data_IF_075883938151
#
_entry.id   IF_075883938151
#
_cell.length_a   1.000
_cell.length_b   1.000
_cell.length_c   1.000
_cell.angle_alpha   90.00
_cell.angle_beta   90.00
_cell.angle_gamma   90.00
#
_symmetry.space_group_name_H-M   'P 1'
#
loop_
_entity.id
_entity.type
_entity.pdbx_description
1 polymer ?
#
# COMPACT_ATOMS: atom_id res chain seq x y z
N UNK A 1 -7.09 -18.31 3.14
CA UNK A 1 -6.09 -18.10 3.96
C UNK A 1 -6.46 -17.80 5.25
N UNK A 2 -7.45 -17.32 6.11
CA UNK A 2 -7.71 -16.80 7.44
C UNK A 2 -6.42 -18.06 8.57
N UNK A 3 -6.16 -16.95 8.99
CA UNK A 3 -4.90 -17.50 10.23
C UNK A 3 -3.10 -17.83 9.63
N UNK A 4 -3.47 -17.57 8.22
CA UNK A 4 -2.05 -17.56 7.39
C UNK A 4 -1.57 -16.28 7.29
N UNK A 5 -1.87 -15.37 7.03
CA UNK A 5 -1.66 -14.10 6.34
C UNK A 5 -2.72 -12.42 7.48
N UNK A 6 -1.93 -11.87 7.38
CA UNK A 6 -2.41 -10.37 7.83
C UNK A 6 -3.48 -10.37 9.17
N UNK A 7 -2.46 -11.22 10.08
CA UNK A 7 -2.71 -11.35 11.83
C UNK A 7 -2.45 -10.36 11.94
N UNK A 8 -1.09 -9.40 12.04
CA UNK A 8 -0.85 -8.17 12.78
C UNK A 8 -0.47 -6.52 12.27
N UNK A 9 -1.27 -5.82 12.73
CA UNK A 9 -1.54 -4.44 11.99
C UNK A 9 -1.00 -3.38 12.62
N UNK A 10 -0.24 -2.67 12.18
CA UNK A 10 0.05 -1.30 12.54
C UNK A 10 -1.29 -0.33 11.86
N UNK A 11 -2.18 -0.34 12.08
CA UNK A 11 -3.25 0.73 11.20
C UNK A 11 -4.22 1.83 12.34
N UNK A 12 -4.64 2.64 11.73
CA UNK A 12 -5.76 3.21 12.06
C UNK A 12 -6.83 2.32 12.54
N UNK A 13 -7.94 2.25 13.42
CA UNK A 13 -9.00 1.40 13.58
C UNK A 13 -10.10 1.88 12.69
N UNK A 14 -9.66 1.08 11.15
CA UNK A 14 -10.18 1.54 9.92
C UNK A 14 -11.75 0.72 10.27
N UNK A 15 -12.94 1.27 9.92
CA UNK A 15 -14.17 0.49 9.77
C UNK A 15 -14.27 -0.38 8.86
N UNK A 16 -14.22 -0.25 7.53
CA UNK A 16 -13.78 -1.30 6.66
C UNK A 16 -13.10 -2.51 7.62
N UNK A 17 -12.37 -2.11 8.30
CA UNK A 17 -11.53 -3.66 9.07
C UNK A 17 -12.14 -4.41 9.75
N UNK A 18 -13.82 -4.42 10.22
CA UNK A 18 -14.53 -4.59 11.17
C UNK A 18 -15.18 -5.78 10.55
N UNK A 19 -15.16 -6.34 9.44
CA UNK A 19 -15.67 -7.68 8.74
C UNK A 19 -14.25 -8.42 9.28
N UNK A 20 -13.03 -7.92 8.79
CA UNK A 20 -11.70 -8.65 8.70
C UNK A 20 -11.40 -9.32 10.25
N UNK A 21 -12.10 -8.12 11.54
CA UNK A 21 -11.83 -8.76 12.77
C UNK A 21 -13.06 -9.24 13.41
N UNK A 22 -13.55 -9.48 13.10
CA UNK A 22 -15.14 -10.36 13.23
C UNK A 22 -15.16 -11.72 12.39
N UNK A 23 -14.48 -11.49 11.36
CA UNK A 23 -14.63 -13.04 10.53
C UNK A 23 -13.02 -13.87 11.58
N UNK A 24 -12.25 -13.27 12.28
CA UNK A 24 -11.05 -14.02 12.62
C UNK A 24 -10.38 -13.86 11.83
N UNK A 25 -9.79 -12.99 11.36
CA UNK A 25 -8.49 -12.91 10.81
C UNK A 25 -7.54 -11.98 11.02
N UNK A 26 -8.13 -11.37 12.03
CA UNK A 26 -7.16 -9.70 12.52
C UNK A 26 -6.85 -11.01 14.24
N UNK A 27 -5.27 -10.61 14.53
CA UNK A 27 -5.16 -11.26 15.88
C UNK A 27 -4.63 -9.91 16.73
N UNK A 28 -3.86 -8.67 15.95
CA UNK A 28 -3.74 -7.15 16.81
C UNK A 28 -3.51 -6.25 15.77
N UNK A 29 -4.20 -5.00 16.44
CA UNK A 29 -3.83 -3.80 16.21
C UNK A 29 -3.40 -3.01 16.92
N UNK A 30 -2.30 -2.31 16.45
CA UNK A 30 -1.55 -1.44 17.13
C UNK A 30 -2.03 -0.08 16.36
N UNK A 31 -2.15 1.07 16.77
CA UNK A 31 -2.82 1.80 16.76
C UNK A 31 -1.91 3.29 16.34
N UNK A 32 -2.35 4.61 15.37
CA UNK A 32 -1.33 5.68 15.37
C UNK A 32 -2.46 5.98 15.67
N UNK A 33 -3.48 6.43 15.65
CA UNK A 33 -4.30 7.70 16.52
C UNK A 33 -5.95 6.57 16.61
N UNK A 34 -6.76 7.64 16.71
CA UNK A 34 -8.47 6.72 17.06
C UNK A 34 -9.38 7.39 15.48
N UNK A 35 -10.15 6.57 15.28
CA UNK A 35 -11.11 7.04 14.20
C UNK A 35 -12.22 7.51 14.78
N UNK A 36 -13.32 8.24 14.55
CA UNK A 36 -14.65 9.11 15.02
C UNK A 36 -15.15 8.03 14.49
N UNK A 37 -16.17 7.55 15.90
CA UNK A 37 -17.18 6.57 15.83
C UNK A 37 -16.62 5.16 16.38
N UNK A 38 -15.59 4.70 16.17
CA UNK A 38 -15.33 3.55 16.54
C UNK A 38 -14.76 3.12 17.87
N UNK A 39 -14.78 4.48 18.83
CA UNK A 39 -14.59 3.88 20.38
C UNK A 39 -15.26 2.82 20.96
N UNK A 40 -16.44 2.69 21.00
CA UNK A 40 -17.57 1.54 21.53
C UNK A 40 -16.80 0.44 21.28
N UNK A 41 -16.56 0.09 19.88
CA UNK A 41 -16.45 -0.93 18.95
C UNK A 41 -14.70 -1.48 19.49
N UNK A 42 -13.82 -0.40 19.87
CA UNK A 42 -12.43 -0.47 19.90
C UNK A 42 -12.51 -1.27 21.51
N UNK A 43 -13.38 -0.74 22.54
CA UNK A 43 -13.27 -1.21 23.73
C UNK A 43 -13.78 -2.33 24.10
N UNK A 44 -14.93 -2.72 23.37
CA UNK A 44 -15.73 -3.93 23.72
C UNK A 44 -14.08 -5.34 22.29
N UNK A 45 -13.31 -5.09 22.20
CA UNK A 45 -12.07 -6.19 21.37
C UNK A 45 -10.80 -5.59 22.01
N UNK A 46 -10.57 -5.49 23.40
CA UNK A 46 -9.21 -5.31 23.94
C UNK A 46 -8.31 -6.26 23.69
N UNK A 47 -9.04 -7.23 23.36
CA UNK A 47 -7.97 -8.26 22.82
C UNK A 47 -7.33 -8.74 21.33
N UNK A 48 -7.94 -7.53 20.36
CA UNK A 48 -7.51 -7.24 19.58
C UNK A 48 -6.82 -5.83 19.36
N UNK A 49 -7.36 -5.20 20.23
CA UNK A 49 -6.35 -3.47 20.12
C UNK A 49 -6.09 -3.30 21.55
N UNK A 50 -5.40 -2.35 21.45
CA UNK A 50 -4.64 -2.00 22.60
C UNK A 50 -5.41 -1.23 23.68
N UNK A 51 -6.33 -1.39 24.37
CA UNK A 51 -6.30 -0.29 25.68
C UNK A 51 -6.05 -0.52 26.98
N UNK A 52 -6.28 0.51 27.40
CA UNK A 52 -5.90 0.79 29.00
C UNK A 52 -6.70 0.22 30.07
N UNK A 53 -6.63 0.68 31.32
CA UNK A 53 -7.34 -0.24 32.24
C UNK A 53 -8.97 0.77 32.25
N UNK A 54 -8.92 1.95 31.70
CA UNK A 54 -10.07 2.18 31.85
C UNK A 54 -10.99 1.96 30.74
N UNK A 55 -10.57 0.49 29.98
CA UNK A 55 -11.37 0.44 28.52
C UNK A 55 -10.68 1.33 27.25
N UNK A 56 -10.38 2.26 27.50
CA UNK A 56 -10.48 3.62 26.62
C UNK A 56 -9.21 3.13 25.47
N UNK A 57 -8.77 3.26 24.08
CA UNK A 57 -7.74 2.88 23.23
C UNK A 57 -6.34 3.78 23.85
N UNK A 58 -5.56 3.15 23.27
CA UNK A 58 -4.29 3.75 23.72
C UNK A 58 -3.34 4.08 22.37
N UNK A 59 -3.94 4.76 21.63
CA UNK A 59 -2.89 4.95 20.37
C UNK A 59 -1.74 5.63 20.51
N UNK A 60 -1.29 5.32 19.96
CA UNK A 60 0.30 5.91 19.88
C UNK A 60 1.63 6.13 18.43
N UNK A 61 1.60 7.20 18.04
CA UNK A 61 1.37 7.32 16.39
C UNK A 61 3.09 7.28 16.51
N UNK A 62 3.81 7.47 17.73
CA UNK A 62 5.01 7.37 17.63
C UNK A 62 5.64 5.78 17.29
N UNK A 63 4.82 5.31 18.29
CA UNK A 63 5.30 3.80 18.47
C UNK A 63 4.36 2.81 17.65
N UNK A 64 3.53 3.08 16.47
CA UNK A 64 2.84 2.39 15.86
C UNK A 64 4.05 3.07 14.52
N UNK A 65 3.98 3.74 14.42
CA UNK A 65 5.24 4.62 13.33
C UNK A 65 6.61 3.81 13.05
N UNK A 66 7.31 3.22 14.57
CA UNK A 66 8.46 2.50 14.65
C UNK A 66 8.00 1.04 14.56
N UNK A 67 7.03 0.74 14.69
CA UNK A 67 7.01 -0.57 14.45
C UNK A 67 6.23 -0.93 13.06
N UNK A 68 5.10 0.19 12.33
CA UNK A 68 5.26 0.08 10.70
C UNK A 68 6.64 0.41 9.97
N UNK A 69 7.90 0.77 10.54
CA UNK A 69 8.92 0.94 10.40
C UNK A 69 9.52 -0.89 10.40
N UNK A 70 9.86 -0.83 11.22
CA UNK A 70 10.94 -1.95 12.03
C UNK A 70 10.19 -3.69 11.81
N UNK A 71 8.70 -3.73 12.49
CA UNK A 71 7.92 -4.72 13.09
C UNK A 71 6.99 -5.47 11.79
N UNK A 72 6.79 -4.89 10.98
CA UNK A 72 5.91 -5.13 9.81
C UNK A 72 6.63 -6.01 8.67
N UNK A 73 5.92 -6.63 7.95
CA UNK A 73 6.33 -7.74 7.03
C UNK A 73 6.08 -6.22 5.42
N UNK A 74 4.82 -5.50 5.31
CA UNK A 74 4.59 -4.71 3.85
C UNK A 74 4.27 -3.51 4.73
N UNK A 75 4.11 -2.59 3.81
CA UNK A 75 3.56 -1.42 3.25
C UNK A 75 3.19 -1.50 2.19
N UNK A 76 1.53 -0.99 2.22
CA UNK A 76 1.18 -0.75 0.81
C UNK A 76 0.15 0.38 1.19
N UNK A 77 0.28 1.06 -0.40
CA UNK A 77 0.18 2.59 -0.64
C UNK A 77 -0.36 3.35 -1.44
N UNK A 78 -1.08 4.38 -2.01
CA UNK A 78 -1.07 4.99 -3.19
C UNK A 78 -0.61 6.01 -3.14
N UNK A 79 -0.63 6.66 -4.21
CA UNK A 79 0.27 7.96 -4.80
C UNK A 79 -0.02 8.71 -5.63
N UNK A 80 -0.64 9.96 -6.28
CA UNK A 80 -0.77 10.85 -7.46
C UNK A 80 -0.12 10.52 -8.46
N UNK A 81 1.39 10.60 -8.34
CA UNK A 81 1.88 10.23 -9.61
C UNK A 81 3.06 9.26 -9.55
N UNK A 82 3.23 8.83 -10.33
CA UNK A 82 4.47 7.74 -10.11
C UNK A 82 5.75 8.17 -11.70
N UNK A 83 6.50 7.49 -11.67
CA UNK A 83 7.64 8.26 -12.70
C UNK A 83 8.09 6.57 -13.48
N UNK A 84 8.62 6.62 -14.69
CA UNK A 84 9.01 5.58 -15.19
C UNK A 84 9.78 4.84 -14.19
N UNK A 85 10.67 5.14 -13.34
CA UNK A 85 11.33 4.07 -12.36
C UNK A 85 11.00 4.20 -11.09
N UNK A 86 9.26 4.19 -11.04
CA UNK A 86 8.53 3.77 -9.54
C UNK A 86 9.23 4.78 -8.29
N UNK A 87 9.45 6.11 -8.99
CA UNK A 87 9.34 7.02 -7.92
C UNK A 87 8.08 7.84 -7.65
N UNK A 88 7.51 7.79 -6.44
CA UNK A 88 6.24 8.04 -6.48
C UNK A 88 6.16 9.55 -5.55
N UNK A 89 5.34 10.31 -5.89
CA UNK A 89 4.84 11.46 -5.13
C UNK A 89 3.22 12.04 -5.41
N UNK A 90 2.99 12.64 -4.01
CA UNK A 90 1.74 13.60 -3.73
C UNK A 90 1.71 14.61 -4.38
N UNK A 91 2.56 15.29 -4.28
CA UNK A 91 2.89 16.57 -4.71
C UNK A 91 3.04 16.82 -6.61
N UNK A 92 1.75 17.80 -6.38
CA UNK A 92 1.07 17.76 -8.11
C UNK A 92 1.37 19.50 -8.39
N UNK A 93 1.12 20.15 -9.79
CA UNK A 93 1.61 21.67 -9.31
C UNK A 93 0.31 22.07 -8.98
N UNK A 94 0.73 23.19 -8.51
CA UNK A 94 -0.14 24.30 -7.57
C UNK A 94 -0.14 23.65 -6.33
N UNK A 95 -0.19 22.38 -6.05
CA UNK A 95 -0.34 21.89 -4.66
C UNK A 95 0.93 21.26 -3.81
N UNK A 96 1.20 21.94 -2.68
CA UNK A 96 2.31 21.35 -2.04
C UNK A 96 1.56 20.05 -1.00
N UNK A 97 0.87 19.37 -1.21
CA UNK A 97 0.73 18.09 -0.75
C UNK A 97 1.77 17.74 0.87
N UNK A 98 1.71 17.20 2.11
CA UNK A 98 2.46 16.61 3.31
C UNK A 98 2.71 15.11 2.62
N UNK A 99 3.70 14.28 3.46
CA UNK A 99 3.75 12.65 2.91
C UNK A 99 3.21 12.41 3.81
N UNK A 100 2.71 12.54 4.83
CA UNK A 100 2.28 12.03 6.54
C UNK A 100 3.17 10.79 6.58
N UNK A 101 3.17 9.91 7.00
CA UNK A 101 3.61 8.60 7.24
C UNK A 101 4.20 7.19 6.24
N UNK A 102 3.86 7.93 5.01
CA UNK A 102 4.69 7.47 3.95
C UNK A 102 6.35 6.84 3.63
N UNK A 103 6.59 7.93 4.07
CA UNK A 103 8.06 7.72 3.37
C UNK A 103 8.99 6.93 4.77
N UNK A 104 7.99 6.94 5.94
CA UNK A 104 8.91 6.05 7.16
C UNK A 104 8.30 4.56 6.39
N UNK A 105 7.20 4.52 6.19
CA UNK A 105 6.75 2.97 6.04
C UNK A 105 7.08 2.19 4.89
N UNK A 106 7.17 3.31 3.72
CA UNK A 106 7.33 3.05 2.08
C UNK A 106 9.22 2.99 2.09
N UNK A 107 10.30 2.59 2.83
CA UNK A 107 11.40 2.24 2.38
C UNK A 107 11.89 0.69 2.94
N UNK A 108 13.03 0.46 2.68
CA UNK A 108 13.37 -1.11 3.06
C UNK A 108 14.56 -0.31 4.50
N UNK A 109 13.79 -0.80 5.66
CA UNK A 109 14.42 -0.33 7.15
C UNK A 109 15.61 -0.87 7.05
N UNK A 110 16.82 -0.37 7.12
CA UNK A 110 17.74 -1.03 7.03
C UNK A 110 18.81 -1.17 8.02
N UNK A 111 18.09 -0.68 9.35
CA UNK A 111 18.61 -1.19 10.16
C UNK A 111 18.21 -2.31 10.90
N UNK A 112 16.81 -3.00 10.16
CA UNK A 112 16.15 -4.62 10.78
C UNK A 112 17.24 -5.30 10.61
N UNK A 113 17.14 -6.42 11.73
CA UNK A 113 17.82 -7.59 11.78
C UNK A 113 17.16 -8.77 12.29
N UNK A 114 15.98 -8.61 11.99
CA UNK A 114 15.71 -9.91 12.57
C UNK A 114 14.56 -10.36 11.03
N UNK A 115 14.86 -11.69 11.40
CA UNK A 115 14.09 -12.29 10.17
C UNK A 115 12.97 -12.45 10.16
N UNK A 116 11.73 -12.40 9.37
CA UNK A 116 10.68 -12.73 9.00
C UNK A 116 10.67 -13.69 7.65
N UNK A 117 9.48 -14.73 7.71
CA UNK A 117 9.18 -15.53 6.30
C UNK A 117 9.23 -14.63 4.63
N UNK A 118 8.20 -13.17 4.85
CA UNK A 118 8.06 -12.17 4.03
C UNK A 118 9.23 -11.35 3.49
N UNK A 119 9.67 -10.93 4.62
CA UNK A 119 11.13 -10.06 4.51
C UNK A 119 12.25 -11.36 3.80
N UNK A 120 12.41 -12.22 4.44
CA UNK A 120 13.33 -13.29 3.49
C UNK A 120 12.92 -13.58 1.75
N UNK A 121 11.97 -13.78 1.79
CA UNK A 121 11.40 -13.83 0.49
C UNK A 121 12.04 -12.90 -0.66
N UNK A 122 12.12 -11.98 -0.13
CA UNK A 122 12.50 -10.87 -0.88
C UNK A 122 14.07 -11.24 -1.42
N UNK A 123 14.96 -11.84 -1.28
CA UNK A 123 16.10 -12.63 -1.60
C UNK A 123 15.97 -13.11 -2.62
N UNK A 124 17.04 -12.62 -3.83
CA UNK A 124 16.98 -12.95 -4.99
C UNK A 124 17.77 -14.00 -5.15
N UNK A 125 19.18 -13.97 -4.86
CA UNK A 125 19.88 -15.06 -5.06
C UNK A 125 20.63 -15.76 -3.95
N UNK A 126 21.54 -16.77 -4.01
CA UNK A 126 21.79 -17.60 -2.76
C UNK A 126 23.21 -16.68 -2.40
N UNK A 127 23.44 -15.58 -1.58
CA UNK A 127 24.25 -15.11 -1.16
C UNK A 127 23.83 -14.72 0.56
N UNK A 128 24.73 -15.36 1.46
CA UNK A 128 24.37 -15.53 3.42
C UNK A 128 24.99 -14.53 3.70
N UNK A 129 25.54 -13.03 2.56
CA UNK A 129 25.79 -11.71 2.79
C UNK A 129 24.43 -10.58 2.79
N UNK A 130 23.52 -11.62 1.57
CA UNK A 130 21.97 -10.89 1.28
C UNK A 130 21.37 -10.78 1.98
N UNK A 131 20.70 -9.53 2.57
CA UNK A 131 19.37 -9.23 3.80
C UNK A 131 18.43 -9.41 3.19
N UNK A 132 17.41 -10.05 3.15
CA UNK A 132 16.03 -9.42 3.13
C UNK A 132 15.64 -8.37 2.84
N UNK A 133 14.45 -7.93 2.89
CA UNK A 133 14.20 -6.56 2.27
C UNK A 133 12.41 -6.40 2.96
N UNK A 134 12.20 -5.28 3.55
CA UNK A 134 10.64 -5.20 3.52
C UNK A 134 9.58 -4.98 2.36
N UNK A 135 8.88 -5.12 2.28
CA UNK A 135 8.00 -4.94 0.94
C UNK A 135 7.35 -3.83 0.71
N UNK A 136 7.71 -2.89 0.18
CA UNK A 136 7.09 -1.67 -0.26
C UNK A 136 6.13 -1.80 -1.74
N UNK A 137 4.93 -1.45 -1.42
CA UNK A 137 3.87 -1.67 -2.62
C UNK A 137 3.54 -0.66 -3.33
N UNK A 138 3.73 0.11 -4.50
CA UNK A 138 2.50 1.05 -4.82
C UNK A 138 1.17 0.60 -5.62
N UNK A 139 0.27 0.60 -5.13
CA UNK A 139 -1.10 0.60 -5.61
C UNK A 139 -1.82 1.11 -5.95
N UNK A 140 -1.80 1.30 -7.22
CA UNK A 140 -2.73 3.02 -7.91
C UNK A 140 -3.25 2.05 -9.03
N UNK A 141 -4.23 3.17 -9.17
CA UNK A 141 -5.12 2.46 -10.81
C UNK A 141 -3.72 3.82 -11.85
N UNK A 142 -3.86 2.89 -13.42
CA UNK A 142 -3.06 3.89 -14.32
C UNK A 142 -3.55 4.85 -14.60
N UNK A 143 -4.79 5.37 -14.29
CA UNK A 143 -5.48 6.68 -14.40
C UNK A 143 -6.05 7.29 -12.82
N UNK A 144 -5.86 8.50 -12.49
CA UNK A 144 -6.71 8.96 -11.51
C UNK A 144 -8.29 9.51 -12.23
N UNK A 145 -9.56 9.62 -11.24
CA UNK A 145 -10.31 10.21 -11.31
C UNK A 145 -10.33 11.68 -12.13
N UNK A 146 -11.00 11.94 -13.57
CA UNK A 146 -10.78 12.59 -14.53
C UNK A 146 -9.54 12.69 -15.56
N UNK A 147 -8.99 11.40 -16.28
CA UNK A 147 -8.65 11.02 -16.90
C UNK A 147 -7.26 11.48 -17.07
N UNK A 148 -6.61 11.98 -15.48
CA UNK A 148 -5.49 12.15 -15.49
C UNK A 148 -3.97 10.92 -15.17
N UNK A 149 -3.13 11.14 -16.01
CA UNK A 149 -2.23 9.46 -15.78
C UNK A 149 -1.65 9.62 -14.40
N UNK A 150 -1.86 8.41 -13.72
CA UNK A 150 -0.89 8.39 -12.86
C UNK A 150 0.46 8.15 -12.78
N UNK A 151 0.96 7.38 -14.11
CA UNK A 151 2.59 7.30 -14.64
C UNK A 151 2.31 7.96 -15.51
N UNK A 152 3.52 8.82 -15.26
CA UNK A 152 4.33 9.94 -15.70
C UNK A 152 5.33 10.29 -15.93
N UNK A 153 6.29 10.74 -17.21
CA UNK A 153 7.68 10.45 -17.64
C UNK A 153 8.65 11.20 -16.91
N UNK A 154 7.61 12.55 -16.20
CA UNK A 154 8.37 13.46 -15.35
C UNK A 154 7.38 13.82 -14.18
N UNK A 155 8.09 13.43 -12.52
CA UNK A 155 6.96 14.28 -11.34
C UNK A 155 6.90 15.65 -11.56
N UNK A 156 5.75 16.24 -11.34
CA UNK A 156 5.43 17.50 -11.27
C UNK A 156 5.99 17.70 -9.72
N UNK A 157 6.26 17.12 -9.26
CA UNK A 157 7.19 17.43 -8.10
C UNK A 157 8.74 18.05 -8.60
N UNK A 158 8.96 17.81 -9.92
CA UNK A 158 10.47 17.92 -10.15
C UNK A 158 10.52 20.28 -10.00
N UNK A 159 9.11 19.88 -11.12
CA UNK A 159 8.84 21.36 -11.34
C UNK A 159 8.87 22.38 -10.30
N UNK A 160 8.02 21.90 -9.16
CA UNK A 160 7.60 22.11 -8.03
C UNK A 160 9.02 23.04 -7.33
N UNK A 161 9.45 21.53 -7.08
CA UNK A 161 10.79 22.11 -6.12
C UNK A 161 11.81 23.12 -7.19
N UNK A 162 11.79 23.33 -7.90
CA UNK A 162 12.68 24.34 -8.77
C UNK A 162 11.72 25.84 -8.26
N UNK A 163 10.42 25.83 -8.36
CA UNK A 163 9.85 26.91 -8.37
C UNK A 163 9.70 27.47 -6.85
N UNK A 164 9.85 26.26 -6.35
CA UNK A 164 9.72 26.64 -4.76
C UNK A 164 11.02 26.95 -4.02
N UNK A 165 12.26 26.32 -5.03
CA UNK A 165 13.66 26.68 -4.54
C UNK A 165 14.03 25.65 -3.20
N UNK A 166 13.33 24.31 -3.41
CA UNK A 166 13.87 23.47 -3.04
C UNK A 166 15.15 22.27 -3.49
N UNK A 167 15.90 21.90 -2.63
CA UNK A 167 17.44 21.15 -3.16
C UNK A 167 16.87 19.92 -3.82
N UNK A 168 15.79 19.58 -3.62
CA UNK A 168 15.46 17.92 -3.99
C UNK A 168 13.93 18.19 -4.40
N UNK A 169 13.59 17.57 -5.09
CA UNK A 169 11.90 16.86 -5.79
C UNK A 169 11.41 16.29 -4.57
N UNK A 170 10.31 16.91 -4.28
CA UNK A 170 9.62 15.90 -2.77
C UNK A 170 9.24 14.45 -3.12
N UNK A 171 9.50 13.82 -2.93
CA UNK A 171 9.11 12.56 -3.47
C UNK A 171 9.36 11.47 -2.38
N UNK A 172 8.04 11.31 -2.57
CA UNK A 172 7.35 10.50 -0.97
C UNK A 172 7.72 9.17 -0.88
N UNK A 173 8.04 8.35 -2.14
CA UNK A 173 8.87 7.28 -1.72
C UNK A 173 9.38 6.71 -3.46
N UNK A 174 10.35 6.60 -2.99
CA UNK A 174 11.68 6.40 -3.91
C UNK A 174 11.57 4.90 -4.76
N UNK A 175 11.70 4.76 -6.36
CA UNK A 175 11.50 3.92 -6.85
C UNK A 175 12.84 2.82 -6.70
N UNK A 176 13.52 3.24 -6.02
CA UNK A 176 14.60 2.16 -5.39
C UNK A 176 14.39 1.40 -4.30
N UNK A 177 13.24 1.71 -3.32
CA UNK A 177 12.59 1.14 -2.10
C UNK A 177 11.15 0.57 -2.46
N UNK A 178 10.94 0.96 -3.81
CA UNK A 178 9.61 -0.21 -4.24
C UNK A 178 9.76 -1.76 -4.58
N UNK A 179 9.41 -2.21 -4.09
CA UNK A 179 9.30 -3.56 -4.36
C UNK A 179 8.51 -4.89 -5.47
N UNK A 180 7.34 -3.45 -5.46
CA UNK A 180 6.21 -3.82 -5.99
C UNK A 180 5.22 -2.84 -6.69
N UNK A 181 5.24 -2.40 -7.97
CA UNK A 181 4.01 -1.95 -8.82
C UNK A 181 2.87 -2.80 -8.94
N UNK A 182 1.82 -2.22 -8.14
CA UNK A 182 0.15 -3.24 -8.05
C UNK A 182 -0.64 -1.99 -9.40
N UNK A 183 -1.07 -2.25 -10.10
CA UNK A 183 -2.35 -2.00 -10.64
C UNK A 183 -3.19 -2.72 -11.45
N UNK A 184 -4.72 -2.12 -11.97
CA UNK A 184 -5.44 -3.08 -12.77
C UNK A 184 -4.64 -3.66 -13.43
N UNK A 185 -4.09 -3.42 -14.13
CA UNK A 185 -3.18 -4.41 -15.33
C UNK A 185 -2.54 -5.55 -14.94
N UNK A 186 -1.42 -5.22 -13.51
CA UNK A 186 -0.78 -6.47 -13.20
C UNK A 186 0.01 -6.30 -11.82
N UNK A 187 0.64 -7.13 -11.79
CA UNK A 187 1.92 -6.89 -10.34
C UNK A 187 3.16 -6.44 -11.17
N UNK A 188 4.03 -5.84 -10.93
CA UNK A 188 5.76 -5.59 -11.50
C UNK A 188 6.69 -5.97 -10.27
N UNK A 189 7.02 -6.68 -10.02
CA UNK A 189 8.07 -7.54 -9.32
C UNK A 189 9.36 -7.19 -8.94
N UNK A 190 9.84 -5.51 -9.02
CA UNK A 190 10.43 -4.88 -9.11
C UNK A 190 11.50 -5.16 -7.93
N UNK A 191 11.73 -6.10 -6.91
CA UNK A 191 12.79 -6.39 -6.21
C UNK A 191 13.46 -7.27 -7.08
N UNK A 192 12.73 -8.16 -8.06
CA UNK A 192 13.53 -9.28 -8.57
C UNK A 192 14.15 -8.00 -10.25
N UNK A 193 14.28 -7.17 -10.33
CA UNK A 193 14.55 -5.95 -11.49
C UNK A 193 16.52 -6.09 -11.43
N UNK A 194 16.87 -6.49 -12.37
CA UNK A 194 18.79 -6.25 -12.57
C UNK A 194 19.23 -5.20 -12.89
N UNK A 195 18.62 -4.43 -13.24
CA UNK A 195 18.96 -2.71 -14.08
C UNK A 195 17.99 -2.07 -13.84
N UNK A 196 18.38 -0.94 -14.01
CA UNK A 196 17.14 0.25 -14.03
C UNK A 196 16.50 0.61 -14.92
N UNK A 197 17.17 -0.25 -16.23
CA UNK A 197 16.15 -0.23 -17.88
C UNK A 197 14.82 -1.48 -17.91
N UNK A 198 15.63 -2.72 -17.05
CA UNK A 198 14.76 -3.66 -16.86
C UNK A 198 13.70 -3.25 -15.57
N UNK A 199 13.85 -2.38 -14.22
CA UNK A 199 12.48 -1.61 -14.12
C UNK A 199 11.73 -0.80 -14.54
N UNK A 200 12.05 -0.16 -15.30
CA UNK A 200 11.37 0.81 -16.26
C UNK A 200 10.58 0.09 -17.18
N UNK A 201 11.15 -1.35 -18.18
CA UNK A 201 10.10 -2.28 -18.47
C UNK A 201 9.19 -2.83 -17.67
N UNK A 202 9.61 -3.07 -16.60
CA UNK A 202 8.32 -3.83 -15.77
C UNK A 202 7.27 -2.82 -15.45
N UNK A 203 7.74 -1.60 -14.93
CA UNK A 203 6.82 -0.42 -14.85
C UNK A 203 5.88 -0.08 -16.16
N UNK A 204 6.46 0.18 -16.73
CA UNK A 204 5.96 0.05 -18.11
C UNK A 204 4.74 -0.89 -18.23
N UNK A 205 4.95 -2.51 -17.95
CA UNK A 205 4.05 -3.13 -18.63
C UNK A 205 2.82 -3.63 -17.64
N UNK A 206 3.22 -2.31 -16.64
CA UNK A 206 1.70 -2.46 -15.54
C UNK A 206 1.25 -1.15 -15.83
N UNK A 207 1.64 -0.05 -16.59
CA UNK A 207 1.32 1.40 -16.87
C UNK A 207 0.02 1.61 -17.58
N UNK A 208 -0.93 0.71 -18.36
CA UNK A 208 -1.71 0.78 -19.26
C UNK A 208 -1.38 1.50 -20.39
N UNK A 209 -2.15 2.43 -20.99
CA UNK A 209 -2.40 3.50 -22.02
C UNK A 209 -1.78 4.26 -21.58
N UNK A 210 -1.01 4.73 -20.09
CA UNK A 210 -0.50 6.38 -20.20
C UNK A 210 0.81 6.38 -20.74
N UNK A 211 1.59 7.41 -20.81
CA UNK A 211 2.48 7.78 -21.74
C UNK A 211 4.04 6.79 -21.16
N UNK A 212 3.96 5.99 -20.17
CA UNK A 212 4.98 5.27 -19.77
C UNK A 212 4.81 3.86 -20.45
N UNK A 213 3.35 3.57 -20.66
CA UNK A 213 3.01 2.41 -20.92
C UNK A 213 2.93 2.27 -22.41
N UNK A 214 2.80 3.06 -23.28
CA UNK A 214 2.78 3.43 -24.55
C UNK A 214 3.85 2.97 -25.65
N UNK A 215 4.96 2.91 -24.69
CA UNK A 215 6.31 3.13 -25.13
C UNK A 215 6.50 1.37 -25.37
N UNK A 216 6.11 0.24 -24.01
CA UNK A 216 6.24 -0.90 -24.02
C UNK A 216 6.08 -1.81 -25.30
N UNK A 217 7.02 -2.65 -25.91
CA UNK A 217 6.93 -4.02 -26.45
C UNK A 217 6.43 -5.13 -26.45
N UNK A 218 5.41 -5.53 -27.11
CA UNK A 218 4.59 -6.81 -26.58
C UNK A 218 5.41 -7.94 -26.47
N UNK A 219 6.49 -8.25 -27.19
CA UNK A 219 7.34 -9.00 -27.05
C UNK A 219 8.29 -9.49 -25.64
N UNK A 220 8.62 -8.05 -25.41
CA UNK A 220 9.41 -7.63 -23.97
C UNK A 220 8.59 -7.72 -22.81
N UNK A 221 6.97 -7.42 -22.71
CA UNK A 221 5.88 -8.00 -21.70
C UNK A 221 5.93 -8.91 -21.50
N UNK A 222 5.74 -10.33 -22.53
CA UNK A 222 5.78 -11.64 -22.64
C UNK A 222 6.62 -12.32 -21.83
N UNK A 223 8.31 -11.58 -22.23
CA UNK A 223 9.13 -12.27 -21.43
C UNK A 223 9.32 -12.10 -19.82
N UNK A 224 9.15 -10.49 -19.73
CA UNK A 224 8.92 -9.94 -18.51
C UNK A 224 7.60 -11.07 -17.41
N UNK A 225 6.45 -11.71 -17.95
CA UNK A 225 5.29 -12.67 -17.87
C UNK A 225 6.03 -13.78 -17.73
N UNK A 226 6.75 -14.32 -18.75
CA UNK A 226 7.26 -15.93 -18.39
C UNK A 226 8.28 -16.14 -17.63
N UNK A 227 8.93 -15.08 -17.11
CA UNK A 227 10.54 -14.96 -16.34
C UNK A 227 9.56 -14.40 -14.35
N UNK A 228 8.13 -14.70 -14.74
CA UNK A 228 7.55 -14.31 -13.56
C UNK A 228 8.00 -13.07 -12.78
N UNK A 229 8.44 -11.71 -13.45
CA UNK A 229 9.02 -10.37 -13.16
C UNK A 229 7.49 -9.81 -13.25
N UNK A 230 6.63 -10.05 -13.99
CA UNK A 230 5.41 -9.12 -14.12
C UNK A 230 4.47 -10.57 -14.18
N UNK A 231 3.05 -10.19 -13.33
CA UNK A 231 1.95 -11.02 -13.32
C UNK A 231 0.67 -9.99 -13.46
N UNK A 232 -0.10 -11.04 -14.80
CA UNK A 232 -0.97 -10.02 -14.82
C UNK A 232 -2.17 -10.72 -14.18
N UNK A 233 -3.70 -10.42 -13.95
CA UNK A 233 -4.43 -11.25 -12.99
C UNK A 233 -4.84 -12.44 -13.59
N UNK A 234 -4.88 -12.96 -14.95
CA UNK A 234 -4.82 -14.44 -15.43
C UNK A 234 -3.80 -15.11 -15.09
N UNK A 235 -2.64 -14.52 -15.15
CA UNK A 235 -1.65 -15.44 -14.41
C UNK A 235 -1.93 -16.05 -12.96
N UNK A 236 -2.36 -15.09 -12.34
CA UNK A 236 -2.75 -15.43 -10.76
C UNK A 236 -4.07 -16.01 -11.05
N UNK A 237 -5.10 -16.81 -12.10
CA UNK A 237 -5.87 -17.29 -12.06
C UNK A 237 -7.46 -16.48 -11.71
N UNK A 238 -7.28 -15.09 -11.80
CA UNK A 238 -8.39 -13.92 -11.39
C UNK A 238 -9.00 -13.74 -13.09
N UNK A 239 -9.96 -13.74 -13.03
CA UNK A 239 -10.63 -13.42 -14.25
C UNK A 239 -10.77 -11.42 -13.53
N UNK A 240 -10.56 -11.03 -14.80
CA UNK A 240 -11.01 -9.32 -14.46
C UNK A 240 -12.18 -9.26 -13.99
N UNK A 241 -13.34 -10.04 -14.69
CA UNK A 241 -14.92 -9.61 -15.01
C UNK A 241 -15.80 -10.72 -13.55
N UNK A 242 -14.67 -10.91 -12.74
CA UNK A 242 -15.37 -11.44 -11.30
C UNK A 242 -14.96 -10.55 -10.00
N UNK A 243 -14.26 -9.63 -10.45
CA UNK A 243 -14.19 -8.45 -9.53
C UNK A 243 -15.24 -7.38 -9.55
N UNK A 244 -16.40 -7.90 -8.79
CA UNK A 244 -17.35 -6.92 -8.83
C UNK A 244 -17.55 -6.22 -7.69
N UNK A 245 -18.62 -5.83 -6.71
CA UNK A 245 -18.82 -5.08 -5.60
C UNK A 245 -19.73 -6.28 -4.83
N UNK A 246 -20.34 -7.24 -4.86
CA UNK A 246 -20.31 -8.41 -4.35
C UNK A 246 -19.15 -9.23 -3.79
N UNK A 247 -18.01 -8.80 -3.94
CA UNK A 247 -16.80 -9.41 -3.30
C UNK A 247 -16.69 -8.73 -1.68
N UNK A 248 -17.23 -7.40 -1.52
CA UNK A 248 -17.15 -6.84 -0.61
C UNK A 248 -17.93 -7.57 0.69
N UNK A 249 -17.34 -7.01 1.65
CA UNK A 249 -17.88 -7.68 3.15
C UNK A 249 -18.91 -6.92 3.17
N UNK A 250 -18.92 -5.48 3.33
CA UNK A 250 -19.62 -5.01 3.65
C UNK A 250 -19.95 -3.86 2.52
N UNK A 251 -21.12 -3.55 1.90
CA UNK A 251 -21.48 -3.13 0.71
C UNK A 251 -21.48 -1.43 0.64
N UNK A 252 -22.05 -1.35 2.35
CA UNK A 252 -22.42 0.36 2.54
C UNK A 252 -21.69 0.19 4.18
N UNK A 253 -22.42 1.39 4.11
CA UNK A 253 -21.74 1.91 6.27
C UNK A 253 -23.03 1.46 7.09
N UNK A 254 -24.27 1.22 6.48
CA UNK A 254 -24.63 0.24 7.34
C UNK A 254 -24.48 -1.12 7.67
N UNK A 255 -23.85 -1.51 6.35
CA UNK A 255 -23.20 -2.96 7.02
C UNK A 255 -22.11 -2.61 7.96
N UNK A 256 -21.42 -1.87 8.00
CA UNK A 256 -20.48 -1.83 8.21
C UNK A 256 -20.61 -1.76 9.88
N UNK A 257 -22.21 -0.90 10.25
CA UNK A 257 -22.54 -1.12 11.57
C UNK A 257 -22.76 -2.43 12.11
N UNK A 258 -23.64 -3.07 10.82
CA UNK A 258 -24.17 -4.12 11.44
C UNK A 258 -22.85 -4.86 11.94
N UNK A 259 -22.52 -4.98 11.09
CA UNK A 259 -21.11 -6.01 11.27
C UNK A 259 -20.13 -5.38 12.76
N UNK A 260 -20.60 -4.51 13.39
CA UNK A 260 -19.80 -3.98 14.44
C UNK A 260 -20.81 -4.36 15.51
N UNK A 261 -21.90 -4.95 15.47
CA UNK A 261 -23.39 -5.06 16.33
C UNK A 261 -23.59 -3.56 16.87
N UNK A 262 -23.37 -2.70 16.01
CA UNK A 262 -24.08 -1.43 16.30
C UNK A 262 -23.39 -0.48 17.11
N UNK A 263 -22.14 -1.31 16.99
CA UNK A 263 -20.67 -0.78 18.18
C UNK A 263 -19.96 0.55 17.29
N UNK A 264 -20.17 0.47 15.99
CA UNK A 264 -19.62 1.47 15.27
C UNK A 264 -20.27 3.06 15.12
N UNK A 265 -20.44 3.45 15.47
CA UNK A 265 -20.73 5.00 15.86
C UNK A 265 -20.42 6.03 14.68
N UNK A 266 -21.01 5.62 12.95
CA UNK A 266 -20.13 7.03 12.09
C UNK A 266 -20.90 8.22 12.04
N UNK A 267 -19.56 9.35 11.73
CA UNK A 267 -19.92 10.62 11.56
C UNK A 267 -21.21 10.88 10.76
N UNK A 268 -21.75 12.38 10.91
CA UNK A 268 -23.13 12.32 10.87
C UNK A 268 -23.30 12.56 9.21
N UNK A 269 -21.68 12.48 8.65
CA UNK A 269 -21.91 12.63 6.97
C UNK A 269 -22.15 11.34 6.16
N UNK A 270 -21.68 10.76 6.95
CA UNK A 270 -22.13 8.79 6.85
C UNK A 270 -23.11 8.37 7.06
N UNK A 271 -23.83 9.21 7.52
CA UNK A 271 -25.39 8.04 7.78
C UNK A 271 -26.41 8.47 6.54
N UNK A 272 -26.88 7.63 6.70
CA UNK A 272 -28.06 7.41 5.27
C UNK A 272 -29.35 7.24 6.23
N UNK A 273 -29.59 7.85 6.99
CA UNK A 273 -30.40 7.27 8.06
C UNK A 273 -30.91 8.47 9.02
#
# INVERSE_FOLDING_TARGET
>A
MRGKICKHWTLNPHPTLIPAIESGWVESVHCFGGELGMEEYIRARPDIFFTGSDGSMRSNRAFCQLAGQYAVDMFIGSTLQVDGYANSSTVTRGRLSGFGGAPNMGHDPHGRRHATPAWLNMITEPDPMQRGKKLVVQMVETFQAGVKPTFVEKLDAVDVAKASGMPLAPVMIYGDDVTHVLTEEGIAYLYRAESLEERRAMVAAVAGITDIGLGVDAKRVAELRSSGKVVYPEDMGIRRTDATRSLLAAGSVADLVEWSGGLYNPPAKFRSW
#
